data_IF_415122936888
#
_entry.id   IF_415122936888
#
_cell.length_a   1.000
_cell.length_b   1.000
_cell.length_c   1.000
_cell.angle_alpha   90.00
_cell.angle_beta   90.00
_cell.angle_gamma   90.00
#
_symmetry.space_group_name_H-M   'P 1'
#
loop_
_entity.id
_entity.type
_entity.pdbx_description
1 polymer ?
#
# COMPACT_ATOMS: atom_id res chain seq x y z
N UNK A 1 1.09 26.20 11.69
CA UNK A 1 0.26 25.68 10.46
C UNK A 1 -0.40 24.85 11.13
N UNK A 2 -2.09 24.67 10.61
CA UNK A 2 -2.81 23.84 11.52
C UNK A 2 -2.70 22.27 10.57
N UNK A 3 -3.43 21.66 11.44
CA UNK A 3 -2.79 20.45 11.24
C UNK A 3 -3.56 19.24 9.83
N UNK A 4 -4.53 20.17 9.71
CA UNK A 4 -5.26 19.72 8.13
C UNK A 4 -4.31 20.30 7.10
N UNK A 5 -3.52 21.74 7.20
CA UNK A 5 -2.43 21.64 6.07
C UNK A 5 -1.65 21.02 5.92
N UNK A 6 -0.87 20.38 6.63
CA UNK A 6 0.06 19.34 7.03
C UNK A 6 -0.41 18.53 6.33
N UNK A 7 -1.59 17.68 6.22
CA UNK A 7 -1.99 16.90 5.73
C UNK A 7 -1.86 17.05 4.37
N UNK A 8 -2.66 17.88 4.11
CA UNK A 8 -2.48 18.21 2.09
C UNK A 8 -1.21 18.72 1.80
N UNK A 9 -0.41 18.96 2.46
CA UNK A 9 1.20 19.73 2.00
C UNK A 9 1.69 17.98 1.74
N UNK A 10 0.97 17.01 2.43
CA UNK A 10 2.46 15.76 3.02
C UNK A 10 1.73 14.73 1.23
N UNK A 11 0.24 15.03 1.31
CA UNK A 11 -0.43 13.99 0.16
C UNK A 11 -0.23 15.18 -1.20
N UNK A 12 -0.14 16.02 -1.41
CA UNK A 12 0.12 16.70 -2.60
C UNK A 12 1.69 16.88 -2.62
N UNK A 13 2.90 16.89 -1.98
CA UNK A 13 4.33 17.08 -1.82
C UNK A 13 4.66 16.26 -3.37
N UNK A 14 4.25 14.73 -3.52
CA UNK A 14 4.66 13.93 -4.28
C UNK A 14 3.82 14.15 -5.69
N UNK A 15 2.85 14.46 -5.95
CA UNK A 15 2.42 14.81 -6.84
C UNK A 15 2.90 16.05 -7.87
N UNK A 16 3.44 17.28 -6.56
CA UNK A 16 4.67 18.73 -7.23
C UNK A 16 5.53 17.44 -7.71
N UNK A 17 6.33 16.88 -7.01
CA UNK A 17 7.90 16.17 -7.59
C UNK A 17 7.45 15.48 -9.00
N UNK A 18 6.25 14.77 -9.09
CA UNK A 18 6.30 14.16 -10.32
C UNK A 18 5.62 15.19 -11.65
N UNK A 19 5.08 16.64 -10.97
CA UNK A 19 4.89 17.49 -12.14
C UNK A 19 5.82 18.41 -12.52
N UNK A 20 7.01 18.66 -11.48
CA UNK A 20 8.28 19.69 -11.91
C UNK A 20 9.13 18.34 -12.46
N UNK A 21 9.23 17.13 -12.01
CA UNK A 21 9.91 16.38 -12.98
C UNK A 21 9.35 16.27 -14.07
N UNK A 22 8.45 16.34 -14.73
CA UNK A 22 7.91 16.08 -16.08
C UNK A 22 8.48 17.73 -16.99
N UNK A 23 7.89 19.21 -16.08
CA UNK A 23 8.38 20.16 -16.74
C UNK A 23 9.86 19.93 -16.56
N UNK A 24 10.32 19.78 -15.93
CA UNK A 24 12.26 19.75 -15.89
C UNK A 24 12.76 18.57 -16.96
N UNK A 25 12.05 18.04 -17.71
CA UNK A 25 12.18 16.36 -18.29
C UNK A 25 13.36 16.51 -19.32
N UNK A 26 13.63 17.36 -19.69
CA UNK A 26 14.79 17.89 -20.58
C UNK A 26 16.20 18.02 -20.09
N UNK A 27 16.46 18.40 -18.69
CA UNK A 27 17.62 18.26 -17.51
C UNK A 27 17.52 17.24 -16.90
N UNK A 28 18.13 16.13 -17.08
CA UNK A 28 18.35 14.94 -16.43
C UNK A 28 18.46 15.44 -14.37
N UNK A 29 19.70 15.97 -14.37
CA UNK A 29 19.81 17.07 -12.59
C UNK A 29 18.76 17.53 -12.06
N UNK A 30 17.33 18.47 -12.91
CA UNK A 30 16.57 18.99 -11.99
C UNK A 30 15.80 17.91 -11.93
N UNK A 31 15.10 16.86 -13.06
CA UNK A 31 14.27 16.43 -13.16
C UNK A 31 14.60 15.16 -11.98
N UNK A 32 15.49 14.45 -11.81
CA UNK A 32 16.02 13.51 -10.31
C UNK A 32 16.18 14.47 -9.28
N UNK A 33 16.20 15.79 -9.33
CA UNK A 33 16.23 16.41 -7.77
C UNK A 33 15.35 16.55 -7.45
N UNK A 34 14.15 16.53 -7.83
CA UNK A 34 12.44 16.95 -7.38
C UNK A 34 12.28 15.21 -6.45
N UNK A 35 12.54 14.04 -7.13
CA UNK A 35 12.48 13.23 -6.41
C UNK A 35 12.97 12.96 -4.88
N UNK A 36 14.03 13.48 -4.79
CA UNK A 36 14.85 13.56 -3.78
C UNK A 36 13.91 14.53 -2.79
N UNK A 37 13.89 15.96 -3.11
CA UNK A 37 13.35 17.44 -2.55
C UNK A 37 12.31 16.82 -2.00
N UNK A 38 11.34 16.40 -2.81
CA UNK A 38 9.74 15.76 -2.53
C UNK A 38 10.08 15.09 -1.29
N UNK A 39 10.77 13.90 -1.37
CA UNK A 39 11.11 12.92 -0.55
C UNK A 39 11.30 13.84 1.09
N UNK A 40 12.59 14.57 0.88
CA UNK A 40 13.07 15.55 2.27
C UNK A 40 11.50 16.15 2.61
N UNK A 41 11.01 16.94 1.57
CA UNK A 41 9.64 17.26 2.43
C UNK A 41 9.08 16.70 3.21
N UNK A 42 8.62 15.73 2.17
CA UNK A 42 7.57 14.46 2.69
C UNK A 42 8.03 14.07 4.27
N UNK A 43 9.28 13.61 4.36
CA UNK A 43 9.72 12.75 5.63
C UNK A 43 9.90 14.04 6.48
N UNK A 44 10.16 15.58 6.22
CA UNK A 44 9.92 16.26 7.39
C UNK A 44 8.54 16.78 7.87
N UNK A 45 7.48 16.78 6.81
CA UNK A 45 5.77 16.51 7.07
C UNK A 45 5.45 15.15 7.81
N UNK A 46 5.66 13.61 7.40
CA UNK A 46 5.59 12.99 8.05
C UNK A 46 6.38 12.49 9.51
N UNK A 47 7.72 13.33 9.81
CA UNK A 47 8.27 13.46 10.95
C UNK A 47 7.46 14.39 11.83
N UNK A 48 7.21 16.12 11.55
CA UNK A 48 6.00 16.57 12.17
C UNK A 48 4.49 16.03 12.60
N UNK A 49 3.89 15.56 11.78
CA UNK A 49 3.12 14.54 12.22
C UNK A 49 3.06 13.08 13.47
N UNK A 50 3.91 12.85 13.13
CA UNK A 50 4.22 11.69 13.78
C UNK A 50 4.59 12.25 15.63
N UNK A 51 5.39 13.15 15.45
CA UNK A 51 5.60 13.83 16.79
C UNK A 51 4.42 14.63 17.66
N UNK A 52 3.10 14.95 16.64
CA UNK A 52 2.60 15.20 17.16
C UNK A 52 1.19 14.59 17.29
N UNK A 53 1.12 13.55 16.76
CA UNK A 53 0.32 11.87 17.34
C UNK A 53 0.81 11.73 18.61
N UNK A 54 2.00 11.67 18.97
CA UNK A 54 2.60 10.96 20.00
C UNK A 54 2.11 12.47 21.52
N UNK A 55 2.37 13.86 21.04
CA UNK A 55 1.54 14.53 21.67
C UNK A 55 -0.22 14.60 21.86
N UNK A 56 -0.59 13.56 21.21
CA UNK A 56 -2.23 13.30 20.99
C UNK A 56 -2.71 14.71 20.57
N UNK A 57 -2.41 15.16 19.56
CA UNK A 57 -2.54 15.97 18.48
C UNK A 57 -3.20 15.02 17.43
N UNK A 58 -4.39 15.67 17.16
CA UNK A 58 -5.55 15.34 16.29
C UNK A 58 -5.16 15.66 14.56
N UNK A 59 -4.67 14.95 13.52
CA UNK A 59 -4.44 15.04 12.59
C UNK A 59 -5.81 14.75 11.82
N UNK A 60 -6.68 15.36 11.52
CA UNK A 60 -7.93 15.04 10.35
C UNK A 60 -8.20 16.34 9.62
N UNK A 61 -8.85 15.66 8.29
CA UNK A 61 -9.34 16.92 7.42
C UNK A 61 -10.72 15.75 6.04
N UNK A 62 -11.91 16.38 6.69
CA UNK A 62 -12.78 16.24 5.74
C UNK A 62 -12.95 17.31 4.53
N UNK A 63 -12.80 17.09 2.85
CA UNK A 63 -13.37 17.57 2.17
C UNK A 63 -14.85 17.53 1.39
N UNK A 64 -15.65 16.21 1.44
CA UNK A 64 -16.89 16.60 0.95
C UNK A 64 -17.34 15.00 1.46
N UNK A 65 -18.95 15.09 1.42
CA UNK A 65 -19.46 13.92 1.69
C UNK A 65 -19.55 13.19 0.64
N UNK A 66 -19.51 11.07 0.17
CA UNK A 66 -19.62 10.93 -0.67
C UNK A 66 -21.32 10.18 -0.97
N UNK A 67 -21.75 9.87 0.24
CA UNK A 67 -22.99 9.34 0.43
C UNK A 67 -23.39 9.18 1.79
N UNK A 68 -24.27 8.74 2.05
CA UNK A 68 -24.89 8.86 3.56
C UNK A 68 -24.06 7.78 4.50
N UNK A 69 -23.40 8.47 5.59
CA UNK A 69 -22.61 7.61 6.44
C UNK A 69 -20.82 7.80 6.02
N UNK A 70 -20.64 8.17 4.63
CA UNK A 70 -19.36 8.04 4.45
C UNK A 70 -18.76 9.21 3.74
N UNK A 71 -17.75 10.43 4.58
CA UNK A 71 -17.06 11.13 4.36
C UNK A 71 -15.91 10.73 3.36
N UNK A 72 -15.42 11.68 2.04
CA UNK A 72 -13.66 12.01 1.88
C UNK A 72 -12.56 12.57 2.81
N UNK A 73 -12.62 11.22 3.72
CA UNK A 73 -11.70 12.14 4.68
C UNK A 73 -9.99 11.28 4.70
N UNK A 74 -9.49 12.33 5.49
CA UNK A 74 -8.33 11.60 5.85
C UNK A 74 -8.27 11.80 7.54
N UNK A 75 -7.24 11.02 8.06
CA UNK A 75 -7.15 10.89 9.13
C UNK A 75 -6.15 10.31 9.70
N UNK A 76 -4.55 10.83 10.42
CA UNK A 76 -3.51 10.02 10.54
C UNK A 76 -3.79 9.01 12.18
N UNK A 77 -3.61 7.90 11.63
CA UNK A 77 -3.79 7.55 13.01
C UNK A 77 -2.03 6.77 13.62
N UNK A 78 -1.70 6.31 14.74
CA UNK A 78 -0.54 6.20 14.97
C UNK A 78 0.02 5.40 13.90
N UNK A 79 -0.26 4.01 13.58
CA UNK A 79 -0.19 3.31 12.51
C UNK A 79 0.48 4.04 11.20
N UNK A 80 -0.79 4.55 10.92
CA UNK A 80 -0.65 5.54 9.37
C UNK A 80 1.10 6.70 9.60
N UNK A 81 0.86 7.23 10.97
CA UNK A 81 2.29 7.74 11.14
C UNK A 81 3.56 7.01 11.17
N UNK A 82 3.38 5.41 11.74
CA UNK A 82 4.77 5.21 11.23
C UNK A 82 5.19 4.62 9.86
N UNK A 83 3.84 4.07 9.33
CA UNK A 83 4.36 3.55 8.15
C UNK A 83 4.67 5.27 7.44
N UNK A 84 3.96 6.31 7.05
CA UNK A 84 4.65 7.08 6.10
C UNK A 84 6.31 7.90 6.89
N UNK A 85 6.11 7.65 7.65
CA UNK A 85 7.35 8.02 8.13
C UNK A 85 8.66 7.16 7.93
N UNK A 86 8.21 6.07 7.87
CA UNK A 86 9.29 4.65 6.91
C UNK A 86 9.18 4.74 5.64
N UNK A 87 8.07 4.95 5.16
CA UNK A 87 7.91 5.17 3.67
C UNK A 87 8.70 6.34 2.57
N UNK A 88 8.32 7.44 3.37
CA UNK A 88 9.11 8.72 3.33
C UNK A 88 10.42 8.63 3.22
N UNK A 89 11.48 8.01 4.67
CA UNK A 89 12.54 7.67 4.55
C UNK A 89 13.09 6.94 3.27
N UNK A 90 12.73 5.61 3.36
CA UNK A 90 12.76 5.14 2.11
C UNK A 90 12.91 5.38 0.81
N UNK A 91 11.58 6.74 0.48
CA UNK A 91 11.50 7.34 -0.45
C UNK A 91 12.86 8.26 -1.05
N UNK A 92 13.62 8.79 -0.19
CA UNK A 92 14.51 9.52 -0.34
C UNK A 92 15.96 8.75 -0.40
N UNK A 93 16.41 7.53 0.14
CA UNK A 93 17.32 6.73 -0.26
C UNK A 93 16.82 5.73 -1.71
N UNK A 94 15.91 5.36 -2.09
CA UNK A 94 15.56 5.03 -3.17
C UNK A 94 15.39 5.49 -4.48
N UNK A 95 15.28 7.24 -4.18
CA UNK A 95 15.28 8.65 -5.24
C UNK A 95 16.72 8.27 -5.46
N UNK A 96 17.92 8.15 -4.77
CA UNK A 96 19.36 8.38 -5.11
C UNK A 96 19.88 6.96 -5.95
N UNK A 97 19.07 5.78 -5.15
CA UNK A 97 19.54 4.42 -5.41
C UNK A 97 18.95 5.06 -7.46
N UNK A 98 17.94 5.24 -7.18
CA UNK A 98 17.14 4.94 -8.73
C UNK A 98 18.14 5.86 -9.68
N UNK A 99 18.29 6.99 -9.26
CA UNK A 99 19.24 7.82 -10.38
C UNK A 99 20.41 7.07 -10.78
N UNK A 100 21.43 6.63 -9.54
CA UNK A 100 22.62 5.76 -10.07
C UNK A 100 21.81 4.91 -11.33
N UNK A 101 21.32 3.96 -10.26
CA UNK A 101 20.72 2.94 -11.20
C UNK A 101 20.70 3.00 -13.02
N UNK A 102 19.49 3.80 -13.33
CA UNK A 102 18.57 3.96 -14.35
C UNK A 102 19.62 4.63 -14.88
N UNK A 103 20.53 5.61 -14.68
CA UNK A 103 21.49 6.47 -15.61
C UNK A 103 22.66 5.36 -15.93
N UNK A 104 23.42 4.74 -15.10
CA UNK A 104 24.08 3.90 -15.56
C UNK A 104 24.19 2.33 -16.23
N UNK A 105 22.49 2.16 -16.00
CA UNK A 105 22.10 1.08 -17.11
C UNK A 105 21.52 1.49 -18.61
N UNK A 106 22.06 2.91 -18.28
CA UNK A 106 20.93 3.38 -19.61
C UNK A 106 19.55 3.23 -20.07
N UNK A 107 18.84 2.95 -19.30
CA UNK A 107 17.28 2.91 -19.01
C UNK A 107 17.03 3.73 -19.70
N UNK A 108 16.09 3.38 -20.60
CA UNK A 108 15.15 4.52 -21.34
C UNK A 108 13.98 4.49 -20.86
N UNK A 109 13.11 6.03 -21.32
CA UNK A 109 12.10 6.62 -20.53
C UNK A 109 12.04 6.75 -19.35
N UNK A 110 13.22 7.21 -18.66
CA UNK A 110 13.64 7.56 -16.92
C UNK A 110 12.58 8.46 -16.34
N UNK A 111 12.14 10.01 -17.42
CA UNK A 111 11.19 10.73 -17.11
C UNK A 111 9.76 9.98 -16.29
N UNK A 112 8.95 9.22 -17.21
CA UNK A 112 7.92 8.32 -17.25
C UNK A 112 8.30 7.75 -16.05
N UNK A 113 9.34 6.71 -16.06
CA UNK A 113 9.59 6.11 -14.66
C UNK A 113 9.47 6.87 -13.04
N UNK A 114 10.07 8.50 -13.17
CA UNK A 114 9.89 9.60 -11.85
C UNK A 114 8.54 9.84 -11.80
N UNK A 115 7.47 10.03 -12.94
CA UNK A 115 6.56 10.02 -12.34
C UNK A 115 5.49 9.37 -11.95
N UNK A 116 5.48 8.00 -12.35
CA UNK A 116 5.24 7.29 -11.92
C UNK A 116 5.09 6.50 -10.45
N UNK A 117 6.19 6.54 -10.62
CA UNK A 117 7.33 6.36 -8.79
C UNK A 117 6.57 7.27 -8.01
N UNK A 118 6.63 8.76 -7.80
CA UNK A 118 5.98 9.79 -6.96
C UNK A 118 4.42 9.66 -6.88
N UNK A 119 3.90 9.30 -8.18
CA UNK A 119 2.77 9.10 -8.08
C UNK A 119 2.54 7.98 -6.77
N UNK A 120 3.00 6.57 -7.32
CA UNK A 120 2.91 5.32 -5.80
C UNK A 120 2.89 5.57 -4.99
N UNK A 121 4.30 6.60 -4.52
CA UNK A 121 4.40 6.87 -3.09
C UNK A 121 3.26 8.11 -3.05
N UNK A 122 2.28 8.88 -3.61
CA UNK A 122 1.26 9.51 -3.29
C UNK A 122 0.88 8.63 -2.74
N UNK A 123 -0.07 7.75 -3.77
CA UNK A 123 -1.22 6.97 -3.27
C UNK A 123 -0.85 6.23 -2.55
N UNK A 124 0.70 5.67 -1.50
CA UNK A 124 1.14 4.72 -0.69
C UNK A 124 0.54 5.77 0.96
N UNK A 125 1.19 7.22 0.73
CA UNK A 125 0.82 8.17 1.97
C UNK A 125 -0.62 8.54 1.70
N UNK A 126 -1.30 8.47 1.21
CA UNK A 126 -2.92 8.63 1.23
C UNK A 126 -3.71 7.44 1.17
N UNK A 127 -2.98 6.53 1.53
CA UNK A 127 -3.45 4.74 2.22
C UNK A 127 -3.15 4.65 3.26
N UNK A 128 -1.89 5.58 3.88
CA UNK A 128 -1.31 5.48 5.52
C UNK A 128 -1.93 6.45 6.02
N UNK A 129 -2.92 7.56 5.52
CA UNK A 129 -3.46 9.03 6.07
C UNK A 129 -4.85 8.57 5.50
N UNK A 130 -5.79 7.45 5.57
CA UNK A 130 -7.04 7.59 5.01
C UNK A 130 -7.93 7.20 6.11
N UNK A 131 -8.94 7.89 6.39
CA UNK A 131 -10.22 8.13 7.73
C UNK A 131 -10.75 7.17 7.24
N UNK A 132 -11.20 6.47 6.79
CA UNK A 132 -12.38 5.08 6.20
C UNK A 132 -11.90 4.48 5.31
N UNK A 133 -12.37 3.15 4.95
CA UNK A 133 -12.31 1.76 4.46
C UNK A 133 -12.87 2.27 3.01
N UNK A 134 -13.26 3.25 2.62
CA UNK A 134 -13.45 3.65 0.94
C UNK A 134 -12.40 4.59 0.76
N UNK A 135 -12.03 5.20 1.07
CA UNK A 135 -10.77 6.48 0.70
C UNK A 135 -9.44 5.36 1.03
N UNK A 136 -9.52 4.18 1.41
CA UNK A 136 -8.46 3.56 1.59
C UNK A 136 -8.57 2.61 0.26
N UNK A 137 -9.24 2.36 -0.12
CA UNK A 137 -9.70 1.34 -1.07
C UNK A 137 -9.33 2.30 -2.71
N UNK A 138 -9.99 3.41 -2.16
CA UNK A 138 -9.59 4.54 -3.88
C UNK A 138 -7.89 4.37 -4.45
N UNK A 139 -7.54 4.68 -3.04
CA UNK A 139 -6.08 5.02 -2.69
C UNK A 139 -4.94 3.60 -3.08
N UNK A 140 -5.85 2.40 -3.02
CA UNK A 140 -5.07 1.42 -3.01
C UNK A 140 -5.32 1.19 -4.54
N UNK A 141 -6.42 1.65 -5.16
CA UNK A 141 -6.23 1.59 -6.67
C UNK A 141 -5.48 1.93 -7.62
N UNK A 142 -5.32 3.30 -7.20
CA UNK A 142 -4.56 4.43 -7.73
C UNK A 142 -2.82 4.00 -7.29
N UNK A 143 -2.55 3.71 -6.56
CA UNK A 143 -1.66 2.70 -6.17
C UNK A 143 -1.62 1.53 -7.27
N UNK A 144 -2.04 0.48 -7.59
CA UNK A 144 -2.34 -0.57 -8.25
C UNK A 144 -1.77 -0.25 -9.89
N UNK A 145 -2.62 0.90 -10.45
CA UNK A 145 -2.66 1.63 -11.39
C UNK A 145 -1.30 2.69 -11.74
N UNK A 146 -1.05 3.26 -10.74
CA UNK A 146 0.43 3.58 -10.82
C UNK A 146 1.73 3.12 -11.00
N UNK A 147 1.61 1.82 -10.36
CA UNK A 147 2.95 0.97 -10.48
C UNK A 147 2.91 0.16 -11.52
N UNK A 148 1.31 -0.14 -12.27
CA UNK A 148 1.58 -0.69 -13.62
C UNK A 148 2.48 -0.47 -14.61
N UNK A 149 2.63 0.75 -15.06
CA UNK A 149 3.63 1.32 -16.30
C UNK A 149 5.32 0.87 -15.68
N UNK A 150 5.14 0.92 -14.07
CA UNK A 150 6.74 0.74 -13.88
C UNK A 150 6.88 -0.77 -13.65
N UNK A 151 5.97 -1.99 -13.49
CA UNK A 151 6.40 -3.19 -13.89
C UNK A 151 6.78 -3.33 -15.27
N UNK A 152 5.71 -2.94 -16.55
CA UNK A 152 6.19 -3.04 -17.88
C UNK A 152 7.12 -2.13 -17.81
N UNK A 153 8.10 -1.26 -17.41
CA UNK A 153 9.28 -0.65 -17.47
C UNK A 153 9.90 -0.49 -18.56
N UNK A 154 10.23 -1.98 -19.27
CA UNK A 154 10.96 -2.19 -20.64
C UNK A 154 9.84 -2.59 -21.48
N UNK A 155 8.97 -2.54 -21.61
CA UNK A 155 8.07 -2.51 -22.75
C UNK A 155 8.14 -4.05 -24.01
N UNK A 156 9.01 -4.85 -23.63
CA UNK A 156 9.29 -5.67 -23.65
C UNK A 156 7.73 -7.04 -23.22
N UNK A 157 7.78 -8.51 -24.82
CA UNK A 157 6.88 -9.12 -24.41
C UNK A 157 6.86 -9.74 -23.06
N UNK A 158 7.89 -10.26 -22.48
CA UNK A 158 8.14 -10.56 -21.17
C UNK A 158 7.30 -9.62 -19.80
N UNK A 159 8.01 -8.24 -20.21
CA UNK A 159 7.59 -7.36 -18.84
C UNK A 159 5.88 -6.86 -19.01
N UNK A 160 5.33 -7.05 -20.24
CA UNK A 160 3.96 -6.61 -20.51
C UNK A 160 3.12 -8.04 -20.13
N UNK A 161 3.66 -9.16 -20.21
CA UNK A 161 3.01 -10.23 -19.90
C UNK A 161 2.87 -9.90 -18.08
N UNK A 162 4.46 -9.79 -17.52
CA UNK A 162 4.26 -9.51 -16.51
C UNK A 162 3.36 -8.83 -15.63
N UNK A 163 2.74 -7.54 -16.02
CA UNK A 163 2.09 -6.11 -15.93
C UNK A 163 0.90 -6.74 -15.80
N UNK A 164 0.33 -7.43 -17.46
CA UNK A 164 -0.73 -7.77 -17.33
C UNK A 164 -1.96 -9.09 -15.87
N UNK A 165 -0.55 -9.43 -16.03
CA UNK A 165 -0.54 -10.76 -14.74
C UNK A 165 -0.54 -10.26 -13.55
N UNK A 166 -0.21 -9.14 -13.03
CA UNK A 166 -0.35 -7.90 -11.69
C UNK A 166 -1.34 -7.57 -11.91
N UNK A 167 -1.48 -6.37 -12.91
CA UNK A 167 -3.12 -5.94 -12.88
C UNK A 167 -4.32 -6.50 -12.55
N UNK A 168 -4.49 -7.82 -13.23
CA UNK A 168 -5.50 -9.21 -13.60
C UNK A 168 -5.57 -9.46 -12.23
N UNK A 169 -4.36 -10.22 -11.19
CA UNK A 169 -4.69 -10.33 -9.92
C UNK A 169 -5.45 -9.50 -9.22
N UNK A 170 -4.06 -7.84 -9.15
CA UNK A 170 -4.38 -7.15 -8.17
C UNK A 170 -5.82 -6.60 -8.68
N UNK A 171 -6.17 -6.03 -9.50
CA UNK A 171 -7.64 -5.55 -9.53
C UNK A 171 -8.73 -6.48 -9.48
N UNK A 172 -8.19 -7.67 -10.07
CA UNK A 172 -9.71 -8.88 -10.00
C UNK A 172 -9.95 -9.04 -8.60
N UNK A 173 -8.96 -9.16 -7.77
CA UNK A 173 -9.22 -9.68 -6.27
C UNK A 173 -10.12 -8.43 -5.68
N UNK A 174 -9.10 -6.92 -5.72
CA UNK A 174 -9.78 -6.02 -5.17
C UNK A 174 -11.39 -6.03 -5.35
N UNK A 175 -11.94 -6.15 -6.97
CA UNK A 175 -13.35 -5.57 -7.39
C UNK A 175 -13.94 -6.89 -7.27
N UNK A 176 -13.23 -8.14 -7.01
CA UNK A 176 -14.59 -9.59 -6.57
C UNK A 176 -14.17 -9.57 -4.92
N UNK A 177 -13.46 -9.51 -4.29
CA UNK A 177 -13.39 -9.39 -2.92
C UNK A 177 -13.59 -7.80 -2.09
N UNK A 178 -12.49 -7.17 -2.03
CA UNK A 178 -12.78 -6.46 -1.14
C UNK A 178 -13.83 -5.44 -1.45
N UNK A 179 -13.83 -4.66 -2.84
CA UNK A 179 -15.10 -3.83 -2.89
C UNK A 179 -15.99 -4.21 -2.20
N UNK A 180 -17.14 -5.44 -2.73
CA UNK A 180 -17.69 -6.03 -2.16
C UNK A 180 -18.23 -6.19 -0.50
N UNK A 181 -17.17 -6.21 -0.12
CA UNK A 181 -17.00 -6.45 1.59
C UNK A 181 -16.91 -5.16 2.27
N UNK A 182 -16.35 -4.14 1.15
CA UNK A 182 -16.42 -2.66 2.06
C UNK A 182 -18.34 -2.41 1.62
N UNK A 183 -19.46 -2.48 0.89
CA UNK A 183 -20.40 -2.37 0.37
C UNK A 183 -21.17 -3.11 1.66
N UNK A 184 -20.13 -4.44 1.95
CA UNK A 184 -21.45 -5.32 3.04
C UNK A 184 -21.09 -4.87 4.30
N UNK A 185 -20.20 -4.51 4.68
CA UNK A 185 -19.32 -3.91 6.24
C UNK A 185 -20.71 -2.68 5.96
N UNK A 186 -20.55 -1.17 5.01
CA UNK A 186 -21.08 -0.71 5.14
C UNK A 186 -22.82 -0.67 5.20
N UNK A 187 -23.53 -1.88 4.66
CA UNK A 187 -24.98 -1.83 4.83
C UNK A 187 -24.85 -2.55 5.86
N UNK A 188 -24.14 -3.04 6.62
CA UNK A 188 -24.78 -3.68 8.06
C UNK A 188 -24.00 -2.51 9.23
N UNK A 189 -23.34 -1.62 8.97
CA UNK A 189 -22.94 -0.63 10.24
C UNK A 189 -23.55 0.78 9.69
N UNK A 190 -23.92 1.31 8.35
CA UNK A 190 -24.19 2.26 8.46
C UNK A 190 -22.64 3.60 8.20
N UNK A 191 -21.46 3.20 8.13
CA UNK A 191 -20.22 3.55 8.09
C UNK A 191 -19.33 2.64 7.89
N UNK A 192 -18.35 3.42 7.31
CA UNK A 192 -17.00 3.15 7.31
C UNK A 192 -15.37 3.42 7.36
N UNK A 193 -16.28 4.22 8.43
CA UNK A 193 -14.71 5.29 9.80
C UNK A 193 -14.09 4.12 10.46
N UNK A 194 -13.24 4.76 10.67
CA UNK A 194 -11.83 3.88 11.25
C UNK A 194 -12.13 3.88 13.29
N UNK A 195 -12.20 2.68 13.52
CA UNK A 195 -11.99 3.54 15.10
C UNK A 195 -11.58 2.40 15.85
N UNK A 196 -11.26 2.59 16.94
CA UNK A 196 -10.14 2.32 17.79
C UNK A 196 -11.48 0.89 18.20
N UNK A 197 -10.87 -0.49 18.26
CA UNK A 197 -11.70 -1.23 19.00
C UNK A 197 -12.57 -1.74 18.07
N UNK A 198 -13.20 -1.27 16.95
CA UNK A 198 -13.44 -1.74 15.38
C UNK A 198 -14.93 -1.34 15.35
N UNK A 199 -15.30 -1.37 14.06
CA UNK A 199 -16.88 -1.32 13.77
C UNK A 199 -18.23 -2.15 14.03
N UNK A 200 -17.28 -3.38 13.84
CA UNK A 200 -18.68 -4.57 13.35
C UNK A 200 -19.36 -5.08 14.65
N UNK A 201 -18.56 -5.02 16.16
CA UNK A 201 -19.09 -5.80 17.50
C UNK A 201 -20.07 -5.12 17.60
N UNK A 202 -21.19 -6.14 17.78
CA UNK A 202 -22.77 -5.88 17.93
C UNK A 202 -23.48 -5.74 16.91
N UNK A 203 -23.14 -5.38 15.72
CA UNK A 203 -23.37 -4.55 14.49
C UNK A 203 -23.73 -5.50 13.51
N UNK A 204 -22.43 -6.60 13.56
CA UNK A 204 -22.47 -7.58 12.23
C UNK A 204 -22.32 -9.15 12.46
N UNK A 205 -23.52 -9.88 11.89
CA UNK A 205 -23.35 -11.13 12.69
C UNK A 205 -22.47 -11.92 12.47
N UNK A 206 -22.22 -12.34 13.79
CA UNK A 206 -20.84 -13.47 14.23
C UNK A 206 -20.74 -14.81 13.00
N UNK A 207 -21.53 -15.23 12.44
CA UNK A 207 -21.66 -16.17 11.39
C UNK A 207 -21.52 -16.04 10.18
N UNK A 208 -21.11 -15.23 9.79
CA UNK A 208 -20.77 -14.79 8.05
C UNK A 208 -19.51 -14.02 8.65
N UNK A 209 -18.80 -13.88 9.72
CA UNK A 209 -17.50 -12.76 10.20
C UNK A 209 -16.73 -13.30 9.60
N UNK A 210 -16.75 -15.15 9.72
CA UNK A 210 -15.12 -15.81 8.77
C UNK A 210 -15.82 -15.38 7.17
N UNK A 211 -16.42 -15.77 6.45
CA UNK A 211 -16.33 -15.12 5.02
C UNK A 211 -16.37 -13.55 4.62
N UNK A 212 -16.57 -13.04 5.76
CA UNK A 212 -16.11 -10.99 5.55
C UNK A 212 -14.73 -11.45 5.49
N UNK A 213 -13.65 -12.12 6.76
CA UNK A 213 -12.28 -11.70 6.59
C UNK A 213 -12.18 -12.61 5.49
N UNK A 214 -12.48 -13.67 5.08
CA UNK A 214 -12.06 -14.18 3.47
C UNK A 214 -12.02 -13.23 2.74
N UNK A 215 -13.16 -12.50 2.84
CA UNK A 215 -13.71 -11.37 1.56
C UNK A 215 -12.07 -10.29 1.25
N UNK A 216 -12.34 -9.88 2.90
CA UNK A 216 -10.96 -8.68 2.78
C UNK A 216 -9.82 -9.49 3.12
N UNK A 217 -9.22 -10.38 3.09
CA UNK A 217 -7.92 -11.32 3.03
C UNK A 217 -7.74 -11.47 1.67
N UNK A 218 -8.39 -11.92 1.11
CA UNK A 218 -8.06 -12.36 -0.39
C UNK A 218 -8.62 -11.08 -1.31
N UNK A 219 -9.36 -10.59 -0.94
CA UNK A 219 -9.69 -8.95 -1.68
C UNK A 219 -8.42 -8.14 -1.36
N UNK A 220 -7.18 -7.96 -0.27
CA UNK A 220 -6.47 -7.44 -0.08
C UNK A 220 -4.93 -8.33 -0.35
N UNK A 221 -4.95 -8.07 -2.31
CA UNK A 221 -4.27 -8.91 -2.96
C UNK A 221 -2.69 -8.77 -2.69
N UNK A 222 -2.50 -7.34 -2.58
CA UNK A 222 -1.34 -6.45 -2.17
C UNK A 222 -0.14 -7.12 -1.04
N UNK A 223 -1.06 -7.85 -0.29
CA UNK A 223 -0.40 -8.58 1.03
C UNK A 223 0.30 -9.81 0.61
N UNK A 224 0.08 -10.80 -0.46
CA UNK A 224 0.80 -11.38 -1.73
C UNK A 224 -0.01 -12.77 -0.53
N UNK A 225 -0.55 -13.18 -0.14
CA UNK A 225 -1.15 -14.48 0.74
C UNK A 225 -1.30 -15.64 0.17
N UNK A 226 -0.88 -16.68 0.04
CA UNK A 226 -1.14 -17.97 -0.71
C UNK A 226 -2.37 -17.84 -0.78
N UNK A 227 -2.94 -18.25 -2.15
CA UNK A 227 -2.47 -18.60 -3.44
C UNK A 227 -2.76 -17.20 -3.94
N UNK A 228 -2.67 -16.39 -3.88
CA UNK A 228 -3.11 -15.06 -4.70
C UNK A 228 -1.42 -14.49 -4.69
N UNK A 229 -0.49 -14.84 -4.18
CA UNK A 229 1.07 -14.27 -4.63
C UNK A 229 1.89 -14.55 -5.68
N UNK A 230 1.07 -15.33 -6.57
CA UNK A 230 2.18 -15.18 -8.30
C UNK A 230 2.18 -13.87 -8.65
N UNK A 231 1.52 -12.49 -8.50
CA UNK A 231 1.98 -11.40 -8.69
C UNK A 231 3.19 -10.53 -8.67
N UNK A 232 3.67 -11.26 -7.28
CA UNK A 232 4.86 -10.78 -6.38
C UNK A 232 6.10 -11.17 -7.47
N UNK A 233 6.25 -12.48 -7.53
CA UNK A 233 7.31 -13.21 -8.92
C UNK A 233 7.91 -12.48 -9.66
N UNK A 234 6.48 -12.32 -10.66
CA UNK A 234 5.85 -12.23 -12.14
C UNK A 234 6.64 -10.53 -12.28
N UNK A 235 6.05 -9.83 -10.94
CA UNK A 235 6.87 -8.46 -11.18
C UNK A 235 8.35 -8.14 -11.29
N UNK A 236 8.77 -9.20 -10.77
CA UNK A 236 10.29 -8.88 -10.78
C UNK A 236 11.06 -8.88 -12.01
N UNK A 237 10.60 -8.89 -13.24
CA UNK A 237 11.44 -8.72 -14.88
C UNK A 237 11.44 -6.96 -14.52
N UNK A 238 10.76 -6.38 -13.94
CA UNK A 238 10.79 -4.71 -13.94
C UNK A 238 12.23 -4.44 -13.31
N UNK A 239 12.70 -3.06 -13.54
CA UNK A 239 14.18 -2.70 -13.27
C UNK A 239 14.54 -2.89 -11.49
N UNK A 240 15.66 -3.02 -11.28
CA UNK A 240 15.68 -3.01 -9.52
C UNK A 240 15.22 -2.03 -8.41
N UNK A 241 15.29 -0.70 -9.16
CA UNK A 241 14.40 0.55 -8.45
C UNK A 241 13.20 0.01 -8.28
N UNK A 242 12.31 -0.44 -8.89
CA UNK A 242 10.66 -1.07 -9.18
C UNK A 242 10.41 -1.96 -8.33
N UNK A 243 11.58 -2.71 -8.19
CA UNK A 243 11.37 -4.44 -7.29
C UNK A 243 11.72 -3.87 -5.55
N UNK A 244 12.65 -2.80 -5.69
CA UNK A 244 12.77 -2.46 -4.05
C UNK A 244 11.56 -0.96 -3.78
N UNK A 245 10.87 -0.50 -4.60
CA UNK A 245 9.63 0.16 -4.14
C UNK A 245 8.44 -0.88 -4.35
N UNK A 246 8.29 -2.06 -5.05
CA UNK A 246 7.77 -2.73 -4.81
C UNK A 246 7.50 -3.13 -3.31
N UNK A 247 8.78 -4.22 -3.02
CA UNK A 247 9.02 -4.69 -2.00
C UNK A 247 9.14 -3.78 -0.65
N UNK A 248 9.78 -2.81 -0.45
CA UNK A 248 10.54 -2.05 0.59
C UNK A 248 9.51 -0.92 0.85
N UNK A 249 9.40 -0.20 -0.03
CA UNK A 249 8.55 0.94 0.24
C UNK A 249 7.25 1.28 0.15
N UNK A 250 6.36 0.57 -1.03
CA UNK A 250 4.79 0.93 -0.94
C UNK A 250 3.56 -0.11 -1.50
N UNK A 251 3.79 -1.03 -2.48
CA UNK A 251 3.02 -1.86 -2.37
C UNK A 251 2.62 -2.95 -1.92
N UNK A 252 3.55 -3.90 -1.36
CA UNK A 252 3.26 -4.52 -0.30
C UNK A 252 2.89 -4.51 1.02
N UNK A 253 3.83 -3.16 1.26
CA UNK A 253 3.08 -2.56 2.38
C UNK A 253 1.97 -2.34 2.68
N UNK A 254 1.47 -1.27 1.58
CA UNK A 254 0.44 -0.65 1.86
C UNK A 254 -0.61 -2.08 1.86
N UNK A 255 -0.91 -3.43 1.38
CA UNK A 255 -0.89 -4.76 1.42
C UNK A 255 -1.36 -4.86 2.85
N UNK A 256 -0.27 -5.20 3.67
CA UNK A 256 -0.05 -5.67 5.11
C UNK A 256 -0.75 -4.54 5.77
N UNK A 257 -0.55 -3.52 6.15
CA UNK A 257 -0.93 -2.03 6.09
C UNK A 257 -2.49 -2.15 6.37
N UNK A 258 -3.34 -2.13 5.13
CA UNK A 258 -4.39 -2.30 4.90
C UNK A 258 -5.47 -3.64 5.39
N UNK A 259 -4.59 -4.27 5.63
CA UNK A 259 -4.98 -5.55 6.39
C UNK A 259 -5.12 -5.20 7.86
N UNK A 260 -3.51 -4.94 8.35
CA UNK A 260 -3.89 -4.30 9.68
C UNK A 260 -4.63 -3.04 10.38
N UNK A 261 -5.04 -2.35 9.19
CA UNK A 261 -6.09 -1.36 9.67
C UNK A 261 -7.25 -2.01 9.36
N UNK A 262 -8.13 -2.81 8.89
CA UNK A 262 -9.10 -3.66 8.78
C UNK A 262 -9.42 -4.58 9.76
N UNK A 263 -8.46 -5.54 10.06
CA UNK A 263 -8.42 -5.88 11.79
C UNK A 263 -8.15 -5.13 12.74
N UNK A 264 -7.46 -4.08 13.27
CA UNK A 264 -8.01 -3.12 14.51
C UNK A 264 -9.18 -2.19 14.40
N UNK A 265 -9.42 -1.54 13.00
CA UNK A 265 -9.91 -0.27 13.02
C UNK A 265 -11.63 -1.07 12.45
N UNK A 266 -11.86 -1.61 11.88
CA UNK A 266 -12.84 -1.92 11.42
C UNK A 266 -13.35 -3.69 11.83
N UNK A 267 -12.68 -4.39 12.14
CA UNK A 267 -13.23 -5.78 12.42
C UNK A 267 -13.21 -5.85 13.86
N UNK A 268 -12.07 -5.37 14.79
CA UNK A 268 -11.86 -5.71 16.17
C UNK A 268 -11.46 -6.60 16.80
N UNK A 269 -10.18 -6.63 17.22
CA UNK A 269 -9.48 -7.75 18.01
C UNK A 269 -10.42 -8.52 19.22
N UNK A 270 -11.11 -7.87 19.78
CA UNK A 270 -12.26 -8.45 20.78
C UNK A 270 -13.14 -8.74 20.02
N UNK A 271 -13.77 -8.90 19.01
CA UNK A 271 -14.64 -9.58 17.98
C UNK A 271 -14.06 -10.76 17.38
N UNK A 272 -12.74 -10.68 17.11
CA UNK A 272 -12.45 -11.91 16.28
C UNK A 272 -12.03 -12.98 17.20
N UNK A 273 -11.56 -12.79 18.56
CA UNK A 273 -11.01 -13.20 19.88
C UNK A 273 -12.66 -14.32 20.35
N UNK A 274 -13.61 -13.83 20.60
CA UNK A 274 -15.42 -13.96 20.95
C UNK A 274 -15.30 -14.99 19.79
N UNK A 275 -15.00 -14.67 18.80
CA UNK A 275 -15.91 -15.80 17.38
C UNK A 275 -14.65 -16.60 17.12
N UNK A 276 -13.35 -16.41 17.40
CA UNK A 276 -12.52 -17.12 16.73
C UNK A 276 -12.71 -17.62 15.20
N UNK A 277 -13.31 -16.73 14.45
CA UNK A 277 -13.67 -16.51 12.99
C UNK A 277 -12.03 -16.56 12.31
N UNK A 278 -11.33 -16.30 12.89
CA UNK A 278 -9.82 -15.78 12.10
C UNK A 278 -9.00 -17.10 12.29
N UNK A 279 -9.24 -18.39 12.92
CA UNK A 279 -8.66 -19.78 13.31
C UNK A 279 -8.23 -20.08 11.74
N UNK A 280 -8.77 -20.16 10.83
CA UNK A 280 -8.21 -20.65 9.95
C UNK A 280 -7.11 -19.68 9.09
N UNK A 281 -7.37 -18.61 9.13
CA UNK A 281 -6.12 -17.73 8.64
C UNK A 281 -4.27 -17.54 9.34
N UNK A 282 -4.59 -17.90 10.33
CA UNK A 282 -3.46 -18.61 11.10
C UNK A 282 -3.02 -19.55 10.01
N UNK A 283 -3.49 -20.74 10.08
CA UNK A 283 -3.40 -21.62 9.27
C UNK A 283 -2.87 -21.63 7.98
N UNK A 284 -3.44 -20.88 7.36
CA UNK A 284 -3.42 -19.93 6.03
C UNK A 284 -2.14 -19.42 5.77
N UNK A 285 -1.50 -18.49 6.66
CA UNK A 285 -0.54 -17.78 7.00
C UNK A 285 1.22 -18.80 7.34
N UNK A 286 0.69 -19.39 8.35
CA UNK A 286 1.57 -20.57 8.29
C UNK A 286 2.32 -21.04 7.29
N UNK A 287 0.79 -21.82 6.98
CA UNK A 287 1.50 -22.64 5.68
C UNK A 287 1.73 -21.94 4.40
N UNK A 288 1.75 -20.19 4.31
CA UNK A 288 2.52 -19.61 3.02
C UNK A 288 3.67 -19.37 3.51
N UNK A 289 4.12 -18.96 4.69
CA UNK A 289 5.24 -18.79 5.59
C UNK A 289 6.19 -19.86 5.09
N UNK A 290 5.82 -21.03 5.52
CA UNK A 290 6.51 -22.50 5.49
C UNK A 290 6.55 -22.48 3.42
N UNK A 291 5.45 -22.72 2.76
CA UNK A 291 5.69 -22.77 1.42
C UNK A 291 6.70 -21.54 0.36
N UNK A 292 6.49 -20.57 1.06
CA UNK A 292 7.41 -19.65 0.20
C UNK A 292 8.79 -19.50 0.49
N UNK A 293 8.79 -20.03 1.99
CA UNK A 293 10.51 -19.67 2.43
C UNK A 293 11.02 -20.97 1.55
N UNK A 294 10.33 -22.24 1.73
CA UNK A 294 10.81 -23.29 0.64
C UNK A 294 11.28 -23.37 -0.52
N UNK A 295 10.01 -22.62 -1.34
CA UNK A 295 10.47 -22.15 -2.63
C UNK A 295 11.41 -20.70 -2.99
N UNK A 296 11.74 -20.12 -1.78
CA UNK A 296 12.90 -18.98 -1.92
C UNK A 296 14.23 -19.95 -1.79
N UNK A 297 14.09 -20.64 -1.37
CA UNK A 297 15.58 -21.53 -1.23
C UNK A 297 15.52 -22.83 -2.50
N UNK A 298 14.54 -22.80 -3.34
CA UNK A 298 14.84 -23.39 -4.40
C UNK A 298 15.29 -22.53 -5.87
N UNK A 299 15.15 -21.35 -5.33
CA UNK A 299 15.33 -20.45 -6.27
C UNK A 299 17.00 -19.80 -6.45
N UNK A 300 16.96 -20.07 -8.29
CA UNK A 300 18.61 -19.47 -8.13
C UNK A 300 19.00 -17.77 -8.69
N UNK A 301 17.60 -17.32 -9.35
CA UNK A 301 17.26 -16.21 -9.45
C UNK A 301 17.33 -15.32 -8.16
N UNK A 302 18.06 -14.04 -8.04
CA UNK A 302 18.24 -13.49 -6.27
C UNK A 302 16.90 -12.96 -6.26
N UNK A 303 16.14 -12.24 -7.91
CA UNK A 303 15.40 -11.31 -7.05
C UNK A 303 13.78 -12.23 -7.11
N UNK A 304 13.95 -12.87 -7.86
CA UNK A 304 12.72 -14.17 -7.33
C UNK A 304 13.33 -14.81 -5.34
N UNK A 305 13.80 -15.29 -5.65
CA UNK A 305 14.22 -15.55 -4.18
C UNK A 305 13.80 -14.79 -3.56
N UNK A 306 14.01 -13.47 -3.23
CA UNK A 306 13.66 -12.02 -2.26
C UNK A 306 12.45 -11.86 -2.24
N UNK A 307 11.69 -12.28 -3.72
CA UNK A 307 10.48 -11.89 -3.74
C UNK A 307 9.35 -13.26 -3.09
N UNK A 308 9.74 -14.55 -2.73
CA UNK A 308 9.16 -15.22 -1.58
C UNK A 308 9.40 -15.23 -0.84
N UNK A 309 10.96 -14.81 -0.19
CA UNK A 309 11.05 -14.46 1.15
C UNK A 309 10.14 -13.33 1.48
N UNK A 310 9.88 -12.14 1.03
CA UNK A 310 9.16 -11.23 1.27
C UNK A 310 7.48 -11.75 1.71
N UNK A 311 7.39 -12.58 0.68
CA UNK A 311 6.08 -13.27 1.16
C UNK A 311 5.90 -14.18 2.16
N UNK A 312 6.85 -14.61 2.83
CA UNK A 312 6.95 -15.27 4.23
C UNK A 312 7.03 -14.03 5.30
N UNK A 313 8.17 -12.94 5.03
CA UNK A 313 7.88 -12.10 6.01
C UNK A 313 6.20 -11.15 5.96
N UNK A 314 5.73 -11.45 4.78
CA UNK A 314 4.35 -10.33 4.96
C UNK A 314 3.56 -11.43 5.96
N UNK A 315 3.63 -12.89 5.61
CA UNK A 315 2.61 -13.56 5.87
C UNK A 315 2.87 -13.70 7.28
N UNK A 316 3.85 -13.50 7.67
CA UNK A 316 4.79 -13.31 9.65
C UNK A 316 3.37 -11.77 10.75
N UNK A 317 3.38 -10.58 9.69
CA UNK A 317 2.78 -9.60 9.90
C UNK A 317 1.19 -10.11 10.09
N UNK A 318 0.46 -10.74 8.91
CA UNK A 318 -0.83 -11.12 9.01
C UNK A 318 -0.82 -12.14 10.12
N UNK A 319 -0.04 -13.23 10.56
CA UNK A 319 -0.06 -13.76 11.58
C UNK A 319 -0.35 -13.17 12.83
N UNK A 320 0.61 -12.00 13.72
CA UNK A 320 0.66 -11.36 14.05
C UNK A 320 -0.28 -10.54 14.69
N UNK A 321 -0.95 -10.02 13.48
CA UNK A 321 -2.50 -9.24 13.56
C UNK A 321 -3.73 -10.16 14.47
#
# INVERSE_FOLDING_TARGET
>A
MSNSFLIILGIITPLFAALFSYICRYNNNLRDSFGIIGGLVTFLISLKIFHGIQNNEIFQITFFTLFDGVDFTFKVSALGSIFSLVASSLWILASIYTIGYMRGAGEKNQTRFVIFYSIAIHAALAIAWSGNLLVLFIFYEILTFSTFPLVGHKQNAESQSAGRLYLSILVGTSLIFFLPAIFWIWLETGTLDFQDGGILINQFPAEYLSLLIAMLVFGIGKAAIMPIHRWLPAAMVAPTPVSALLHAVAVVKAGVFSFLVVIVYIVGPEFLLQTKSSDWLVWLACFTIMASSIIAITKDDLKARLAYSTISQLSYIILGA
#
